data_IF_867131755149
#
_entry.id   IF_867131755149
#
_cell.length_a   1.000
_cell.length_b   1.000
_cell.length_c   1.000
_cell.angle_alpha   90.00
_cell.angle_beta   90.00
_cell.angle_gamma   90.00
#
_symmetry.space_group_name_H-M   'P 1'
#
loop_
_entity.id
_entity.type
_entity.pdbx_description
1 polymer ?
#
# COMPACT_ATOMS: atom_id res chain seq x y z
N UNK A 1 -12.27 -15.76 -32.17
CA UNK A 1 -11.96 -16.20 -30.21
C UNK A 1 -10.97 -16.79 -30.18
N UNK A 2 -9.79 -16.74 -29.71
CA UNK A 2 -8.79 -17.48 -29.56
C UNK A 2 -9.08 -18.05 -28.25
N UNK A 3 -8.56 -19.38 -28.38
CA UNK A 3 -8.88 -20.56 -27.18
C UNK A 3 -7.35 -21.09 -26.37
N UNK A 4 -8.08 -20.75 -25.23
CA UNK A 4 -6.64 -20.71 -24.07
C UNK A 4 -6.45 -21.71 -24.11
N UNK A 5 -5.69 -22.35 -23.93
CA UNK A 5 -4.84 -23.46 -23.75
C UNK A 5 -4.97 -23.94 -22.19
N UNK A 6 -5.16 -24.42 -21.36
CA UNK A 6 -5.00 -24.53 -19.73
C UNK A 6 -3.90 -25.27 -19.58
N UNK A 7 -2.65 -24.85 -19.02
CA UNK A 7 -1.40 -25.32 -19.29
C UNK A 7 -1.98 -26.57 -17.67
N UNK A 8 -1.84 -27.36 -17.52
CA UNK A 8 -2.67 -27.69 -16.13
C UNK A 8 -0.86 -28.15 -15.34
N UNK A 9 -0.68 -27.39 -14.36
CA UNK A 9 0.75 -28.01 -13.49
C UNK A 9 0.43 -28.65 -12.53
N UNK A 10 -0.29 -30.21 -12.89
CA UNK A 10 -0.40 -31.19 -11.69
C UNK A 10 0.22 -32.13 -11.49
N UNK A 11 1.10 -32.28 -12.41
CA UNK A 11 1.96 -33.95 -12.66
C UNK A 11 3.05 -33.36 -11.59
N UNK A 12 4.23 -31.85 -11.63
CA UNK A 12 4.91 -32.05 -11.12
C UNK A 12 5.48 -32.81 -9.63
N UNK A 13 4.30 -32.75 -8.88
CA UNK A 13 4.03 -33.43 -7.47
C UNK A 13 4.31 -34.48 -7.23
N UNK A 14 3.52 -35.76 -8.71
CA UNK A 14 2.81 -37.10 -8.13
C UNK A 14 3.66 -37.69 -7.62
N UNK A 15 5.35 -37.80 -7.62
CA UNK A 15 6.06 -38.60 -7.44
C UNK A 15 6.45 -38.72 -5.91
N UNK A 16 5.95 -37.91 -5.08
CA UNK A 16 6.83 -37.94 -3.41
C UNK A 16 5.16 -38.39 -2.67
N UNK A 17 4.15 -39.33 -2.78
CA UNK A 17 4.00 -39.81 -1.74
C UNK A 17 4.25 -41.06 -1.53
N UNK A 18 5.05 -41.65 -0.87
CA UNK A 18 5.21 -42.92 -0.40
C UNK A 18 4.25 -43.60 0.56
N UNK A 19 3.53 -44.14 0.04
CA UNK A 19 2.39 -44.80 1.24
C UNK A 19 3.15 -45.47 2.45
N UNK A 20 3.08 -44.47 3.73
CA UNK A 20 3.51 -45.24 5.01
C UNK A 20 2.57 -45.15 5.83
N UNK A 21 2.13 -46.09 6.38
CA UNK A 21 1.08 -46.22 7.58
C UNK A 21 1.58 -45.00 8.92
N UNK A 22 0.54 -44.56 9.64
CA UNK A 22 1.00 -43.86 10.43
C UNK A 22 2.09 -44.51 11.84
N UNK A 23 3.25 -43.91 11.71
CA UNK A 23 4.07 -44.12 12.91
C UNK A 23 3.86 -42.70 13.49
N UNK A 24 4.01 -42.88 15.31
CA UNK A 24 3.58 -41.58 16.04
C UNK A 24 5.10 -40.98 15.96
N UNK A 25 4.75 -39.32 15.66
CA UNK A 25 5.31 -38.30 15.91
C UNK A 25 6.63 -38.48 16.03
N UNK A 26 7.58 -38.69 15.00
CA UNK A 26 8.61 -38.12 14.75
C UNK A 26 8.87 -36.75 13.59
N UNK A 27 9.43 -36.01 14.96
CA UNK A 27 9.61 -34.61 13.98
C UNK A 27 10.82 -34.85 12.53
N UNK A 28 9.34 -34.38 11.51
CA UNK A 28 9.63 -34.08 10.33
C UNK A 28 11.14 -32.85 10.48
N UNK A 29 12.51 -33.36 10.21
CA UNK A 29 13.32 -32.31 9.78
C UNK A 29 13.01 -31.47 8.84
N UNK A 30 12.53 -30.02 9.20
CA UNK A 30 12.13 -29.39 8.23
C UNK A 30 13.93 -28.96 8.06
N UNK A 31 14.22 -28.59 6.97
CA UNK A 31 15.08 -28.08 6.01
C UNK A 31 15.44 -26.97 7.39
N UNK A 32 16.24 -27.19 7.95
CA UNK A 32 17.10 -26.18 9.06
C UNK A 32 17.96 -24.88 8.25
N UNK A 33 17.11 -24.01 7.98
CA UNK A 33 17.90 -23.01 6.98
C UNK A 33 19.38 -23.56 6.48
N UNK A 34 19.41 -24.00 5.26
CA UNK A 34 21.25 -24.08 5.23
C UNK A 34 21.92 -23.09 5.73
N UNK A 35 22.56 -23.44 7.04
CA UNK A 35 23.30 -22.45 7.39
C UNK A 35 24.82 -23.46 7.17
N UNK A 36 24.87 -23.22 5.99
CA UNK A 36 25.94 -23.10 5.59
C UNK A 36 26.94 -22.34 6.68
N UNK A 37 28.32 -23.13 6.96
CA UNK A 37 28.83 -22.26 8.14
C UNK A 37 30.09 -21.12 7.42
N UNK A 38 29.37 -20.04 7.14
CA UNK A 38 29.62 -19.10 6.32
C UNK A 38 30.23 -18.10 7.33
N UNK A 39 31.38 -18.57 8.03
CA UNK A 39 32.22 -18.03 9.02
C UNK A 39 31.74 -16.70 9.31
N UNK A 40 31.25 -15.94 10.34
CA UNK A 40 30.17 -14.95 10.06
C UNK A 40 31.45 -13.76 9.44
N UNK A 41 30.73 -12.88 8.72
CA UNK A 41 31.92 -11.71 8.29
C UNK A 41 31.91 -10.69 8.98
N UNK A 42 30.82 -10.52 10.36
CA UNK A 42 30.96 -9.77 11.43
C UNK A 42 31.97 -10.09 12.67
N UNK A 43 32.40 -11.71 12.45
CA UNK A 43 33.78 -12.32 13.39
C UNK A 43 34.77 -11.56 13.11
N UNK A 44 35.68 -10.83 14.20
CA UNK A 44 36.60 -9.80 14.57
C UNK A 44 37.63 -11.74 13.80
N UNK A 45 38.40 -11.61 12.63
CA UNK A 45 39.22 -12.34 12.05
C UNK A 45 41.02 -11.78 11.96
N UNK A 46 41.48 -12.29 13.83
CA UNK A 46 42.79 -12.18 14.01
C UNK A 46 43.53 -12.75 13.01
N UNK A 47 44.07 -12.14 12.19
CA UNK A 47 45.27 -12.97 10.98
C UNK A 47 46.47 -13.05 12.21
N UNK A 48 46.84 -13.72 13.16
CA UNK A 48 48.03 -13.92 14.36
C UNK A 48 49.23 -14.61 13.24
N UNK A 49 49.97 -13.94 12.92
CA UNK A 49 50.65 -14.53 11.79
C UNK A 49 52.27 -14.98 12.64
N UNK A 50 52.33 -16.03 12.90
CA UNK A 50 53.85 -16.94 14.01
C UNK A 50 55.01 -16.01 13.35
N UNK A 51 55.28 -16.60 12.45
CA UNK A 51 56.69 -16.18 11.53
C UNK A 51 56.72 -14.88 10.94
N UNK A 52 57.17 -13.99 11.27
CA UNK A 52 57.31 -12.44 11.05
C UNK A 52 58.80 -12.41 11.11
N UNK A 53 58.87 -12.03 9.44
CA UNK A 53 60.42 -11.72 9.50
C UNK A 53 60.60 -10.26 9.97
N UNK A 54 61.96 -9.53 10.08
CA UNK A 54 61.95 -8.60 10.79
C UNK A 54 61.76 -7.62 9.54
N UNK A 55 61.81 -6.45 9.96
CA UNK A 55 61.71 -5.35 9.12
C UNK A 55 62.08 -4.69 8.41
N UNK A 56 63.71 -5.04 8.32
CA UNK A 56 64.66 -4.83 7.28
C UNK A 56 65.10 -5.92 6.75
N UNK A 57 64.82 -7.23 7.02
CA UNK A 57 64.95 -8.73 6.26
C UNK A 57 64.62 -8.36 4.91
N UNK A 58 65.62 -8.59 4.18
CA UNK A 58 65.26 -8.42 2.29
C UNK A 58 63.93 -9.27 1.98
N UNK A 59 63.94 -9.28 0.95
CA UNK A 59 62.77 -10.57 0.22
C UNK A 59 63.35 -11.96 0.27
N UNK A 60 62.79 -12.93 0.80
CA UNK A 60 62.86 -14.44 1.17
C UNK A 60 62.43 -15.18 -0.29
N UNK A 61 62.77 -16.12 -0.11
CA UNK A 61 61.83 -17.17 -1.77
C UNK A 61 60.27 -17.17 -1.67
N UNK A 62 60.02 -17.58 0.11
CA UNK A 62 58.54 -17.97 0.40
C UNK A 62 57.59 -16.69 0.08
N UNK A 63 58.59 -14.73 0.19
CA UNK A 63 57.55 -14.06 0.25
C UNK A 63 56.94 -13.38 -0.82
N UNK A 64 56.85 -14.18 -1.56
CA UNK A 64 55.95 -13.92 -3.28
C UNK A 64 54.55 -14.66 -3.20
N UNK A 65 54.88 -16.03 -1.95
CA UNK A 65 53.62 -16.83 -1.95
C UNK A 65 52.84 -16.47 -1.11
N UNK A 66 53.41 -15.71 0.24
CA UNK A 66 52.79 -15.27 1.16
C UNK A 66 51.94 -13.84 0.41
N UNK A 67 52.25 -13.10 -0.16
CA UNK A 67 51.31 -11.85 -0.76
C UNK A 67 50.91 -12.55 -1.46
N UNK A 68 51.06 -13.37 -2.47
CA UNK A 68 50.32 -13.92 -3.51
C UNK A 68 48.28 -14.12 -2.72
N UNK A 69 49.27 -15.09 -2.05
CA UNK A 69 47.62 -15.86 -1.06
C UNK A 69 47.10 -14.60 -0.48
N UNK A 70 47.83 -13.72 0.38
CA UNK A 70 47.00 -12.43 1.41
C UNK A 70 46.37 -11.61 0.71
N UNK A 71 46.86 -11.49 -0.79
CA UNK A 71 46.43 -10.22 -2.40
C UNK A 71 44.51 -10.82 -2.40
N UNK A 72 44.63 -12.51 -2.76
CA UNK A 72 43.75 -13.10 -3.04
C UNK A 72 42.87 -13.16 -2.25
N UNK A 73 42.89 -13.49 -0.84
CA UNK A 73 42.16 -13.30 0.73
C UNK A 73 41.56 -11.40 0.44
N UNK A 74 42.30 -10.44 0.24
CA UNK A 74 41.85 -9.08 0.09
C UNK A 74 40.70 -8.94 -0.87
N UNK A 75 41.30 -9.73 -1.58
CA UNK A 75 40.32 -9.37 -3.13
C UNK A 75 39.15 -9.83 -3.12
N UNK A 76 38.96 -11.62 -2.63
CA UNK A 76 37.73 -11.75 -2.23
C UNK A 76 36.86 -10.93 -1.23
N UNK A 77 37.65 -10.51 -0.12
CA UNK A 77 36.83 -9.74 0.64
C UNK A 77 36.30 -8.74 0.03
N UNK A 78 37.15 -7.66 -0.10
CA UNK A 78 36.40 -6.48 -0.93
C UNK A 78 35.49 -6.79 -2.32
N UNK A 79 35.48 -7.29 -2.82
CA UNK A 79 34.61 -8.37 -3.73
C UNK A 79 33.17 -8.37 -3.07
N UNK A 80 33.31 -9.16 -1.64
CA UNK A 80 32.19 -9.71 -1.39
C UNK A 80 31.60 -8.61 -0.39
N UNK A 81 32.25 -7.55 0.09
CA UNK A 81 32.08 -6.35 0.70
C UNK A 81 30.97 -5.22 -0.63
N UNK A 82 31.46 -5.48 -1.81
CA UNK A 82 30.92 -4.60 -2.80
C UNK A 82 29.46 -4.96 -3.26
N UNK A 83 29.52 -6.57 -3.70
CA UNK A 83 28.23 -7.15 -3.74
C UNK A 83 27.32 -7.12 -2.58
N UNK A 84 27.82 -7.05 -1.41
CA UNK A 84 26.71 -6.71 -0.18
C UNK A 84 26.36 -5.48 0.07
N UNK A 85 27.55 -4.69 -0.47
CA UNK A 85 26.78 -3.31 -0.54
C UNK A 85 25.43 -3.08 -2.06
N UNK A 86 26.16 -3.59 -3.24
CA UNK A 86 24.98 -3.30 -4.43
C UNK A 86 23.47 -3.68 -3.95
N UNK A 87 23.88 -5.31 -2.91
CA UNK A 87 22.47 -5.89 -3.11
C UNK A 87 21.59 -5.01 -1.82
N UNK A 88 21.96 -4.36 -0.70
CA UNK A 88 21.39 -3.70 0.18
C UNK A 88 21.08 -2.22 -0.45
N UNK A 89 21.76 -1.65 -1.15
CA UNK A 89 21.40 -0.16 -2.23
C UNK A 89 19.85 -0.63 -3.09
N UNK A 90 20.24 -1.77 -3.82
CA UNK A 90 18.92 -2.48 -4.51
C UNK A 90 17.76 -2.64 -3.51
N UNK A 91 17.93 -3.14 -2.35
CA UNK A 91 16.85 -3.54 -1.38
C UNK A 91 16.30 -1.87 -1.02
N UNK A 92 17.03 -1.22 -0.56
CA UNK A 92 16.83 0.39 -0.21
C UNK A 92 16.19 0.78 -1.60
N UNK A 93 16.29 1.11 -2.30
CA UNK A 93 16.07 1.45 -3.65
C UNK A 93 14.50 0.78 -4.16
N UNK A 94 14.31 -0.89 -3.80
CA UNK A 94 13.16 -1.16 -3.85
C UNK A 94 12.27 -1.00 -2.99
N UNK A 95 12.38 -1.06 -1.43
CA UNK A 95 11.44 -0.53 -0.86
C UNK A 95 10.94 0.71 -0.18
N UNK A 96 11.79 2.24 -0.69
CA UNK A 96 11.71 2.99 -1.15
C UNK A 96 10.46 3.13 -2.26
N UNK A 97 10.39 2.89 -3.06
CA UNK A 97 9.62 2.56 -4.47
C UNK A 97 8.21 2.03 -3.99
N UNK A 98 8.42 1.02 -3.41
CA UNK A 98 7.27 0.23 -2.83
C UNK A 98 6.42 0.97 -2.01
N UNK A 99 7.36 1.72 -0.86
CA UNK A 99 6.60 2.91 0.07
C UNK A 99 5.74 3.89 -0.41
N UNK A 100 6.58 4.37 -1.67
CA UNK A 100 6.06 5.47 -2.64
C UNK A 100 4.53 5.23 -3.35
N UNK A 101 5.31 3.94 -3.41
CA UNK A 101 3.57 3.79 -4.55
C UNK A 101 2.49 3.42 -3.58
N UNK A 102 2.60 2.80 -2.48
CA UNK A 102 2.04 2.00 -1.36
C UNK A 102 0.93 3.58 -0.83
N UNK A 103 1.90 5.16 -0.67
CA UNK A 103 1.51 6.26 -0.20
C UNK A 103 0.52 6.57 -1.16
N UNK A 104 0.91 6.79 -2.53
CA UNK A 104 0.58 7.63 -3.60
C UNK A 104 -1.24 7.18 -3.66
N UNK A 105 -1.02 5.26 -3.92
CA UNK A 105 -2.49 4.67 -3.77
C UNK A 105 -2.98 4.80 -2.30
N UNK A 106 -2.69 4.80 -1.47
CA UNK A 106 -3.16 5.35 -0.07
C UNK A 106 -4.15 7.02 -0.13
N UNK A 107 -3.18 7.73 -0.65
CA UNK A 107 -3.60 9.13 -1.06
C UNK A 107 -4.76 9.32 -2.02
N UNK A 108 -4.30 8.19 -3.13
CA UNK A 108 -5.60 8.31 -4.22
C UNK A 108 -7.02 8.03 -3.19
N UNK A 109 -6.87 6.95 -2.67
CA UNK A 109 -7.75 6.12 -2.24
C UNK A 109 -8.14 6.58 -1.37
N UNK A 110 -7.75 7.48 -0.46
CA UNK A 110 -8.48 9.02 0.93
C UNK A 110 -9.20 9.35 -0.01
N UNK A 111 -8.61 10.52 -0.78
CA UNK A 111 -9.62 11.35 -2.25
C UNK A 111 -10.94 10.76 -2.41
N UNK A 112 -10.63 9.46 -2.59
CA UNK A 112 -11.92 8.88 -3.22
C UNK A 112 -12.70 8.81 -2.93
N UNK A 113 -12.47 8.15 -0.99
CA UNK A 113 -13.19 7.98 -0.21
C UNK A 113 -13.77 9.13 0.41
N UNK A 114 -13.40 10.45 0.82
CA UNK A 114 -13.90 11.59 0.58
C UNK A 114 -14.51 12.70 0.02
N UNK A 115 -14.52 11.93 -1.64
CA UNK A 115 -15.56 12.39 -2.28
C UNK A 115 -16.80 11.72 -2.03
N UNK A 116 -16.56 10.49 -2.17
CA UNK A 116 -18.10 9.46 -1.73
C UNK A 116 -18.60 9.97 -0.32
N UNK A 117 -17.68 10.28 0.54
CA UNK A 117 -18.46 10.74 2.17
C UNK A 117 -19.11 12.13 1.93
N UNK A 118 -18.60 13.38 0.88
CA UNK A 118 -19.28 14.46 0.46
C UNK A 118 -20.16 14.30 -0.31
N UNK A 119 -20.15 13.61 -1.33
CA UNK A 119 -21.64 12.77 -2.16
C UNK A 119 -22.80 12.49 -1.31
N UNK A 120 -22.14 11.43 -0.18
CA UNK A 120 -23.20 10.91 0.45
C UNK A 120 -24.06 12.04 1.51
N UNK A 121 -23.19 12.70 2.19
CA UNK A 121 -23.76 13.81 2.81
C UNK A 121 -24.73 14.85 2.38
N UNK A 122 -24.35 15.20 0.95
CA UNK A 122 -25.01 15.87 0.02
C UNK A 122 -26.50 15.54 -0.17
N UNK A 123 -26.51 14.10 -0.06
CA UNK A 123 -27.75 13.63 -0.61
C UNK A 123 -28.63 13.18 -0.09
N UNK A 124 -27.90 12.90 1.61
CA UNK A 124 -28.82 12.91 2.78
C UNK A 124 -29.48 14.10 3.53
N UNK A 125 -28.91 15.40 2.66
CA UNK A 125 -29.25 17.10 2.99
C UNK A 125 -30.43 17.16 2.01
N UNK A 126 -29.99 16.87 1.16
CA UNK A 126 -31.36 16.60 -0.18
C UNK A 126 -32.88 16.30 0.22
N UNK A 127 -32.42 14.93 0.67
CA UNK A 127 -33.31 13.86 1.48
C UNK A 127 -33.93 14.86 2.58
N UNK A 128 -33.87 15.39 3.46
CA UNK A 128 -33.82 16.35 4.60
C UNK A 128 -35.01 17.09 4.07
N UNK A 129 -34.60 18.20 3.28
CA UNK A 129 -34.65 18.99 2.61
C UNK A 129 -36.48 18.92 1.66
N UNK A 130 -36.00 17.54 0.90
CA UNK A 130 -37.33 17.15 0.23
C UNK A 130 -38.35 16.48 1.08
N UNK A 131 -38.37 16.41 2.12
CA UNK A 131 -39.17 15.91 3.43
C UNK A 131 -39.40 17.11 4.28
N UNK A 132 -38.46 18.05 4.52
CA UNK A 132 -38.85 19.40 4.86
C UNK A 132 -39.87 20.48 4.10
N UNK A 133 -39.58 19.81 2.85
CA UNK A 133 -40.54 20.19 1.91
C UNK A 133 -42.18 19.89 2.03
N UNK A 134 -42.04 18.56 1.38
CA UNK A 134 -43.33 17.89 1.71
C UNK A 134 -44.00 18.00 2.95
N UNK A 135 -43.43 18.27 4.33
CA UNK A 135 -44.44 18.62 5.56
C UNK A 135 -44.44 19.73 5.36
N UNK A 136 -44.24 21.10 5.28
CA UNK A 136 -44.25 22.38 5.41
C UNK A 136 -45.21 22.20 3.77
N UNK A 137 -45.45 21.57 3.22
CA UNK A 137 -46.59 21.82 1.98
C UNK A 137 -48.00 21.40 1.84
N UNK A 138 -47.62 20.41 2.85
CA UNK A 138 -48.97 19.07 3.61
C UNK A 138 -49.32 20.41 4.81
N UNK A 139 -48.71 21.30 5.46
CA UNK A 139 -49.13 22.18 6.43
C UNK A 139 -49.91 23.19 5.76
N UNK A 140 -49.55 23.62 4.40
CA UNK A 140 -49.67 24.50 3.66
C UNK A 140 -51.31 24.23 3.10
N UNK A 141 -52.09 23.36 3.03
CA UNK A 141 -53.19 22.70 2.08
C UNK A 141 -53.78 22.46 3.64
N UNK A 142 -53.73 22.37 4.58
CA UNK A 142 -54.93 22.17 5.58
C UNK A 142 -55.31 24.18 6.55
N UNK A 143 -55.07 24.86 6.31
CA UNK A 143 -55.34 26.12 6.78
C UNK A 143 -55.73 26.76 5.03
N UNK A 144 -57.07 26.59 4.74
CA UNK A 144 -57.77 27.57 4.57
C UNK A 144 -58.72 27.29 5.14
N UNK A 145 -59.63 28.66 5.77
CA UNK A 145 -60.45 29.22 6.36
C UNK A 145 -61.67 29.58 5.52
N UNK A 146 -61.96 28.85 4.79
CA UNK A 146 -63.38 29.77 4.12
C UNK A 146 -64.31 30.18 4.99
N UNK A 147 -64.17 31.23 4.82
CA UNK A 147 -65.25 32.02 5.30
C UNK A 147 -66.52 32.42 4.71
N UNK A 148 -67.53 32.74 5.32
CA UNK A 148 -69.07 32.47 4.08
C UNK A 148 -69.16 33.55 3.38
N UNK A 149 -68.28 34.25 2.23
CA UNK A 149 -68.40 35.33 1.56
C UNK A 149 -68.08 35.01 -0.03
N UNK A 150 -67.05 33.98 -0.65
CA UNK A 150 -66.88 33.79 -1.44
C UNK A 150 -65.19 34.98 -2.16
N UNK A 151 -64.73 35.64 -0.89
CA UNK A 151 -63.66 36.25 -1.57
C UNK A 151 -62.19 35.47 -1.17
N UNK A 152 -61.32 34.68 -1.87
CA UNK A 152 -60.36 34.97 -1.92
C UNK A 152 -59.53 35.89 -0.83
N UNK A 153 -58.96 35.31 0.59
CA UNK A 153 -58.26 36.08 1.33
C UNK A 153 -56.88 36.40 0.67
N UNK A 154 -56.63 37.86 0.54
CA UNK A 154 -55.49 38.52 0.49
C UNK A 154 -54.64 38.39 1.08
N UNK A 155 -53.85 37.63 1.09
CA UNK A 155 -52.63 37.99 1.54
C UNK A 155 -52.15 38.71 2.09
N UNK A 156 -51.77 39.24 3.89
CA UNK A 156 -51.27 40.46 3.97
C UNK A 156 -49.95 40.86 3.86
N UNK A 157 -49.05 40.20 3.09
CA UNK A 157 -48.02 40.44 2.75
C UNK A 157 -47.52 41.59 1.48
N UNK A 158 -48.21 42.16 1.11
CA UNK A 158 -48.35 42.90 0.44
C UNK A 158 -47.58 42.63 -1.44
N UNK A 159 -48.40 41.69 -1.83
CA UNK A 159 -47.71 41.30 -3.03
C UNK A 159 -49.13 41.45 -3.86
N UNK A 160 -50.17 41.77 -3.27
CA UNK A 160 -51.50 42.35 -4.06
C UNK A 160 -51.20 43.52 -4.41
N UNK A 161 -50.18 44.71 -3.39
CA UNK A 161 -50.43 45.61 -3.92
C UNK A 161 -48.98 45.62 -5.12
N UNK A 162 -48.28 44.79 -4.83
CA UNK A 162 -47.37 44.62 -6.19
C UNK A 162 -47.93 44.39 -7.45
N UNK A 163 -48.93 43.69 -7.47
CA UNK A 163 -49.29 42.93 -8.39
C UNK A 163 -50.68 44.10 -9.51
N UNK A 164 -50.87 44.99 -8.28
CA UNK A 164 -51.68 45.93 -9.02
C UNK A 164 -50.67 46.96 -9.24
N UNK A 165 -49.40 47.27 -8.77
CA UNK A 165 -48.81 48.58 -9.14
C UNK A 165 -48.28 48.12 -10.60
N UNK A 166 -47.85 46.87 -10.90
CA UNK A 166 -47.27 46.08 -12.00
C UNK A 166 -47.93 46.26 -12.99
N UNK A 167 -49.92 45.93 -13.10
CA UNK A 167 -50.59 46.50 -13.76
C UNK A 167 -50.96 47.64 -14.13
N UNK A 168 -50.40 48.85 -13.08
CA UNK A 168 -50.60 50.15 -13.71
C UNK A 168 -49.26 50.50 -14.64
N UNK A 169 -48.20 49.95 -14.35
CA UNK A 169 -46.79 50.41 -15.21
C UNK A 169 -46.84 49.75 -16.78
N UNK A 170 -47.99 49.05 -17.09
CA UNK A 170 -48.55 48.30 -18.56
C UNK A 170 -49.69 49.14 -19.17
N UNK A 171 -49.75 49.98 -18.39
CA UNK A 171 -50.86 51.30 -19.19
C UNK A 171 -49.91 52.44 -19.42
#
# INVERSE_FOLDING_TARGET
MGRYTTFSDQDANGAALRDELPAPAAPVPSPASDAKDHKDPGRLQINRVENVAGSTAGAGSGEFHTYRASRRREMERVALMEQRYKDSKAQQEFETKRKRNADEFEANMHKRAEKRRRRKERAKAKAMDAEQKEETSAHKKEQVPETPGGVPEIPNDGSFLARMLALQKEK
#
